data_IF_731167833294
#
_entry.id   IF_731167833294
#
_cell.length_a   1.000
_cell.length_b   1.000
_cell.length_c   1.000
_cell.angle_alpha   90.00
_cell.angle_beta   90.00
_cell.angle_gamma   90.00
#
_symmetry.space_group_name_H-M   'P 1'
#
loop_
_entity.id
_entity.type
_entity.pdbx_description
1 polymer ?
#
# COMPACT_ATOMS: atom_id res chain seq x y z
N UNK A 1 23.19 -4.84 5.13
CA UNK A 1 24.22 -6.05 5.98
C UNK A 1 25.59 -5.52 5.80
N UNK A 2 26.14 -5.10 4.58
CA UNK A 2 27.44 -4.25 4.52
C UNK A 2 27.46 -3.27 5.52
N UNK A 3 26.97 -2.01 6.25
CA UNK A 3 27.12 -1.48 7.22
C UNK A 3 27.78 -2.09 8.98
N UNK A 4 26.74 -3.32 9.01
CA UNK A 4 26.59 -3.87 10.43
C UNK A 4 27.75 -4.65 10.43
N UNK A 5 28.65 -5.35 8.87
CA UNK A 5 30.00 -5.99 9.18
C UNK A 5 31.08 -4.87 9.34
N UNK A 6 30.86 -3.96 8.33
CA UNK A 6 32.12 -2.87 8.70
C UNK A 6 32.28 -2.55 10.03
N UNK A 7 31.05 -2.27 11.10
CA UNK A 7 31.18 -1.80 11.98
C UNK A 7 31.13 -2.86 13.24
N UNK A 8 30.92 -3.90 12.97
CA UNK A 8 31.23 -4.80 13.81
C UNK A 8 32.87 -5.29 13.81
N UNK A 9 33.51 -5.44 12.48
CA UNK A 9 35.07 -5.63 12.07
C UNK A 9 35.28 -4.52 12.84
N UNK A 10 35.02 -3.59 12.56
CA UNK A 10 35.43 -1.85 13.29
C UNK A 10 35.90 -1.98 14.63
N UNK A 11 34.98 -2.35 15.08
CA UNK A 11 34.32 -2.77 17.04
C UNK A 11 36.06 -3.62 17.13
N UNK A 12 35.58 -5.21 16.89
CA UNK A 12 36.55 -5.98 17.18
C UNK A 12 38.11 -5.90 17.21
N UNK A 13 38.32 -5.22 15.66
CA UNK A 13 39.86 -5.12 15.20
C UNK A 13 40.46 -3.67 15.61
N UNK A 14 39.40 -2.29 17.12
CA UNK A 14 40.08 -1.53 17.19
C UNK A 14 40.28 -0.48 16.34
N UNK A 15 40.04 -0.42 15.22
CA UNK A 15 40.47 -0.22 13.62
C UNK A 15 39.92 1.30 13.65
N UNK A 16 40.35 2.66 14.01
CA UNK A 16 39.60 3.77 13.91
C UNK A 16 39.65 3.99 12.64
N UNK A 17 40.51 4.08 11.66
CA UNK A 17 39.86 4.30 10.46
C UNK A 17 38.25 3.29 9.50
N UNK A 18 38.68 1.97 10.13
CA UNK A 18 37.09 1.12 9.82
C UNK A 18 36.30 2.15 11.01
N UNK A 19 36.32 2.48 11.74
CA UNK A 19 35.05 2.75 12.32
C UNK A 19 34.71 4.58 12.41
N UNK A 20 35.82 5.05 11.85
CA UNK A 20 35.56 6.70 11.32
C UNK A 20 34.44 6.26 9.68
N UNK A 21 35.00 5.71 9.02
CA UNK A 21 34.26 5.08 7.34
C UNK A 21 32.84 4.92 7.98
N UNK A 22 32.78 3.62 9.11
CA UNK A 22 31.36 3.31 9.45
C UNK A 22 30.43 4.76 9.83
N UNK A 23 30.91 5.75 10.65
CA UNK A 23 30.41 6.94 11.19
C UNK A 23 30.33 7.99 9.78
N UNK A 24 30.99 7.56 9.21
CA UNK A 24 30.74 8.55 8.09
C UNK A 24 29.55 8.25 7.41
N UNK A 25 29.68 6.87 6.72
CA UNK A 25 28.64 6.25 6.22
C UNK A 25 27.03 6.34 6.78
N UNK A 26 27.22 6.33 8.13
CA UNK A 26 25.91 6.49 8.76
C UNK A 26 25.44 7.77 8.66
N UNK A 27 26.40 8.40 8.96
CA UNK A 27 25.65 9.99 9.13
C UNK A 27 25.45 10.20 7.63
N UNK A 28 25.81 9.87 6.69
CA UNK A 28 25.29 10.35 5.22
C UNK A 28 23.93 9.02 5.21
N UNK A 29 23.75 8.08 5.52
CA UNK A 29 22.50 7.66 5.72
C UNK A 29 21.28 8.83 6.47
N UNK A 30 21.80 8.84 7.83
CA UNK A 30 20.53 10.15 8.57
C UNK A 30 20.76 11.32 7.84
N UNK A 31 21.57 11.92 7.02
CA UNK A 31 21.45 13.00 6.19
C UNK A 31 20.16 12.98 4.98
N UNK A 32 20.57 11.57 4.91
CA UNK A 32 19.70 11.23 3.27
C UNK A 32 18.21 10.59 4.09
N UNK A 33 17.96 10.00 5.24
CA UNK A 33 16.81 9.99 6.12
C UNK A 33 15.98 11.21 6.07
N UNK A 34 16.94 11.88 6.78
CA UNK A 34 16.11 13.55 6.92
C UNK A 34 15.65 14.11 5.68
N UNK A 35 16.89 14.09 4.42
CA UNK A 35 16.04 14.68 3.12
C UNK A 35 15.02 14.03 2.76
N UNK A 36 14.55 12.68 2.77
CA UNK A 36 13.29 12.02 2.45
C UNK A 36 12.38 12.29 3.37
N UNK A 37 12.64 12.34 4.76
CA UNK A 37 11.50 12.54 5.52
C UNK A 37 10.81 14.06 5.35
N UNK A 38 11.91 15.18 5.11
CA UNK A 38 11.08 16.47 4.70
C UNK A 38 10.23 16.75 2.87
N UNK A 39 10.93 15.70 2.47
CA UNK A 39 10.50 14.95 0.86
C UNK A 39 9.33 14.87 0.89
N UNK A 40 8.80 14.14 1.90
CA UNK A 40 7.62 12.93 2.07
C UNK A 40 6.49 14.57 2.56
N UNK A 41 6.80 14.50 3.25
CA UNK A 41 6.21 15.77 4.22
C UNK A 41 5.75 16.77 3.15
N UNK A 42 6.44 17.60 2.54
CA UNK A 42 5.96 18.48 1.46
C UNK A 42 5.46 18.18 -0.16
N UNK A 43 5.70 16.87 0.20
CA UNK A 43 5.18 15.52 -1.67
C UNK A 43 3.75 15.03 -0.50
N UNK A 44 3.16 15.05 0.60
CA UNK A 44 2.34 13.63 0.85
C UNK A 44 0.84 14.02 0.71
N UNK A 45 0.84 15.17 0.15
CA UNK A 45 -0.50 15.61 -0.63
C UNK A 45 -0.31 14.86 -2.09
N UNK A 46 0.73 14.88 -2.46
CA UNK A 46 0.83 14.18 -4.67
C UNK A 46 1.15 12.93 -4.45
N UNK A 47 1.14 12.42 -3.73
CA UNK A 47 1.88 11.10 -2.99
C UNK A 47 0.26 10.51 -2.91
N UNK A 48 -0.22 10.71 -1.83
CA UNK A 48 -1.69 10.10 -1.63
C UNK A 48 -2.63 10.09 -3.04
N UNK A 49 -2.65 11.37 -3.85
CA UNK A 49 -3.50 11.51 -5.09
C UNK A 49 -2.27 10.03 -6.27
N UNK A 50 -1.33 10.57 -6.51
CA UNK A 50 -0.82 9.40 -7.18
C UNK A 50 -1.14 7.79 -6.28
N UNK A 51 -1.07 7.47 -5.31
CA UNK A 51 -1.63 6.10 -4.55
C UNK A 51 -2.62 5.63 -4.86
N UNK A 52 -3.41 7.05 -4.68
CA UNK A 52 -4.96 6.80 -5.27
C UNK A 52 -5.11 6.36 -6.28
N UNK A 53 -4.49 6.57 -7.40
CA UNK A 53 -4.43 6.67 -8.80
C UNK A 53 -4.37 5.29 -9.36
N UNK A 54 -2.73 5.32 -8.71
CA UNK A 54 -2.60 3.42 -8.96
C UNK A 54 -3.07 2.56 -8.75
N UNK A 55 -3.57 2.67 -7.37
CA UNK A 55 -4.96 1.82 -6.94
C UNK A 55 -6.01 1.45 -7.68
N UNK A 56 -6.48 2.60 -8.39
CA UNK A 56 -7.85 2.90 -9.15
C UNK A 56 -7.54 1.69 -10.60
N UNK A 57 -6.07 2.46 -11.03
CA UNK A 57 -5.80 1.58 -12.07
C UNK A 57 -5.75 0.21 -12.30
N UNK A 58 -5.21 -0.59 -10.85
CA UNK A 58 -5.12 -1.59 -10.55
C UNK A 58 -6.65 -2.19 -10.39
N UNK A 59 -7.66 -1.61 -10.13
CA UNK A 59 -9.12 -2.46 -10.10
C UNK A 59 -9.50 -2.22 -11.65
N UNK A 60 -8.79 -1.54 -12.27
CA UNK A 60 -9.21 -1.86 -13.65
C UNK A 60 -8.83 -3.12 -14.27
N UNK A 61 -7.44 -3.84 -13.76
CA UNK A 61 -7.26 -5.15 -14.01
C UNK A 61 -7.88 -6.21 -13.17
N UNK A 62 -8.85 -5.61 -12.49
CA UNK A 62 -9.16 -6.96 -11.70
C UNK A 62 -10.11 -8.06 -12.41
N UNK A 63 -10.34 -7.76 -13.56
CA UNK A 63 -11.24 -9.29 -14.26
C UNK A 63 -9.67 -10.07 -15.37
N UNK A 64 -9.18 -9.25 -15.65
CA UNK A 64 -8.21 -9.56 -17.02
C UNK A 64 -7.72 -11.35 -15.90
N UNK A 65 -7.72 -12.10 -17.07
CA UNK A 65 -7.49 -13.63 -16.46
C UNK A 65 -5.87 -14.04 -15.86
N UNK A 66 -5.03 -13.26 -16.54
CA UNK A 66 -3.52 -12.93 -16.41
C UNK A 66 -3.68 -12.24 -14.89
N UNK A 67 -4.47 -11.98 -14.36
CA UNK A 67 -4.23 -11.12 -12.77
C UNK A 67 -4.85 -11.74 -11.98
N UNK A 68 -4.85 -13.35 -11.59
CA UNK A 68 -5.17 -13.89 -10.30
C UNK A 68 -4.51 -13.33 -9.12
N UNK A 69 -3.50 -13.13 -9.21
CA UNK A 69 -2.93 -12.55 -8.10
C UNK A 69 -3.48 -11.52 -7.42
N UNK A 70 -4.10 -10.03 -8.28
CA UNK A 70 -4.36 -8.73 -8.19
C UNK A 70 -5.92 -8.51 -7.48
N UNK A 71 -6.65 -9.65 -8.38
CA UNK A 71 -8.03 -10.49 -7.67
C UNK A 71 -7.75 -10.85 -6.45
N UNK A 72 -7.15 -11.53 -6.00
CA UNK A 72 -7.12 -12.40 -4.72
C UNK A 72 -6.89 -11.29 -3.44
N UNK A 73 -5.74 -10.84 -4.36
CA UNK A 73 -5.18 -9.28 -3.12
C UNK A 73 -6.12 -7.99 -3.08
N UNK A 74 -7.19 -7.91 -3.74
CA UNK A 74 -8.16 -6.75 -3.73
C UNK A 74 -9.18 -7.70 -2.93
N UNK A 75 -9.77 -9.45 -3.45
CA UNK A 75 -10.59 -9.92 -1.83
C UNK A 75 -10.17 -10.13 -1.37
N UNK A 76 -9.15 -10.39 -0.77
CA UNK A 76 -7.85 -10.42 0.87
C UNK A 76 -8.49 -9.06 1.78
N UNK A 77 -7.72 -7.77 1.11
CA UNK A 77 -7.95 -6.65 1.35
C UNK A 77 -9.13 -6.29 2.29
N UNK A 78 -10.22 -6.28 1.19
CA UNK A 78 -11.61 -5.74 1.48
C UNK A 78 -12.09 -6.82 2.69
N UNK A 79 -12.07 -7.49 2.13
CA UNK A 79 -12.31 -8.94 3.37
C UNK A 79 -12.23 -8.42 4.75
N UNK A 80 -10.66 -8.48 5.01
CA UNK A 80 -9.54 -8.57 5.99
C UNK A 80 -9.80 -6.76 6.60
N UNK A 81 -9.79 -5.91 5.74
CA UNK A 81 -9.87 -4.53 6.38
C UNK A 81 -11.47 -4.24 6.11
N UNK A 82 -12.33 -4.62 6.24
CA UNK A 82 -14.09 -4.47 5.61
C UNK A 82 -14.65 -3.07 5.52
N UNK A 83 -13.36 -2.53 4.52
CA UNK A 83 -13.84 -1.55 3.21
C UNK A 83 -14.16 -2.21 1.49
N UNK A 84 -14.61 -1.04 0.60
CA UNK A 84 -14.42 -1.43 -0.56
C UNK A 84 -14.06 -0.61 -1.09
N UNK A 85 -13.97 -0.94 -2.82
CA UNK A 85 -12.81 -0.01 -3.46
C UNK A 85 -11.32 1.04 -3.01
N UNK A 86 -11.04 2.04 -3.39
CA UNK A 86 -10.05 2.57 -3.21
C UNK A 86 -10.51 3.67 -2.51
N UNK A 87 -10.95 4.63 -2.43
CA UNK A 87 -11.89 5.73 -1.72
C UNK A 87 -13.09 5.29 -1.77
N UNK A 88 -14.02 5.07 -2.50
CA UNK A 88 -15.65 4.30 -2.07
C UNK A 88 -15.84 3.24 -3.12
N UNK A 89 -16.80 2.46 -2.51
CA UNK A 89 -17.27 1.18 -3.18
C UNK A 89 -17.87 1.94 -4.94
N UNK A 90 -18.13 3.10 -4.93
CA UNK A 90 -18.63 3.08 -6.18
C UNK A 90 -17.54 3.66 -7.08
N UNK A 91 -16.06 3.11 -6.21
CA UNK A 91 -15.03 3.40 -7.78
C UNK A 91 -14.52 1.85 -8.12
N UNK A 92 -16.11 0.81 -8.18
CA UNK A 92 -16.35 -0.51 -8.83
C UNK A 92 -16.72 -0.05 -10.20
N UNK A 93 -17.78 0.92 -10.21
CA UNK A 93 -19.17 1.01 -10.84
C UNK A 93 -18.40 1.15 -12.40
N UNK A 94 -17.39 1.51 -12.48
CA UNK A 94 -16.29 1.24 -14.14
C UNK A 94 -15.96 -0.09 -14.65
N UNK A 95 -15.57 -0.65 -13.73
CA UNK A 95 -14.64 -1.83 -13.70
C UNK A 95 -16.06 -2.80 -13.96
N UNK A 96 -16.96 -3.02 -13.24
CA UNK A 96 -18.16 -3.99 -12.61
C UNK A 96 -19.25 -4.04 -13.65
N UNK A 97 -19.70 -2.36 -13.44
CA UNK A 97 -20.85 -1.85 -14.01
C UNK A 97 -21.58 -0.99 -12.78
N UNK A 98 -22.64 -0.57 -13.31
CA UNK A 98 -23.49 0.24 -12.60
C UNK A 98 -23.94 -0.55 -11.50
N UNK A 99 -23.68 0.06 -10.06
CA UNK A 99 -24.62 -0.55 -8.79
C UNK A 99 -24.13 -1.97 -8.43
N UNK A 100 -23.18 -2.24 -8.82
CA UNK A 100 -22.29 -3.99 -8.57
C UNK A 100 -20.85 -3.50 -8.05
N UNK A 101 -20.65 -4.82 -6.94
CA UNK A 101 -19.49 -4.06 -6.56
C UNK A 101 -18.72 -6.30 -5.96
N UNK A 102 -17.17 -6.37 -5.83
CA UNK A 102 -17.39 -7.82 -5.30
C UNK A 102 -17.89 -7.96 -4.17
N UNK A 103 -17.99 -9.68 -4.11
CA UNK A 103 -18.92 -10.14 -2.85
C UNK A 103 -18.25 -9.88 -1.49
N UNK A 104 -16.57 -9.93 -1.64
CA UNK A 104 -16.23 -9.52 -0.68
C UNK A 104 -16.28 -8.10 -0.45
N UNK A 105 -16.56 -6.87 -0.56
CA UNK A 105 -17.89 -6.26 -0.16
C UNK A 105 -18.67 -6.03 1.03
N UNK A 106 -19.07 -6.70 0.76
CA UNK A 106 -20.46 -7.32 1.43
C UNK A 106 -20.10 -7.59 3.09
N UNK A 107 -20.78 -6.94 3.82
CA UNK A 107 -20.73 -6.85 5.25
C UNK A 107 -20.94 -8.87 5.86
N UNK A 108 -22.36 -9.16 5.18
CA UNK A 108 -22.59 -10.67 5.28
C UNK A 108 -21.78 -11.17 3.98
N UNK A 109 -21.04 -12.14 3.67
CA UNK A 109 -20.09 -12.63 2.79
C UNK A 109 -21.43 -13.58 2.18
N UNK A 110 -22.27 -13.58 1.53
CA UNK A 110 -23.21 -14.19 0.59
C UNK A 110 -22.67 -14.04 -0.52
N UNK A 111 -23.02 -15.31 -1.33
CA UNK A 111 -22.83 -15.79 -2.91
C UNK A 111 -23.50 -14.59 -4.12
N UNK A 112 -23.21 -13.56 -4.48
CA UNK A 112 -23.65 -12.66 -5.63
C UNK A 112 -24.15 -11.38 -4.63
N UNK A 113 -24.07 -11.17 -3.35
CA UNK A 113 -24.26 -10.18 -2.56
C UNK A 113 -23.88 -8.70 -2.61
N UNK A 114 -22.88 -8.82 -3.90
CA UNK A 114 -22.80 -7.71 -4.77
C UNK A 114 -23.03 -7.34 -5.97
N UNK A 115 -24.05 -8.38 -6.40
CA UNK A 115 -25.18 -7.40 -7.44
C UNK A 115 -26.71 -7.08 -6.93
N UNK A 116 -26.29 -5.89 -6.61
CA UNK A 116 -27.57 -5.08 -6.43
C UNK A 116 -27.17 -4.36 -5.02
N UNK A 117 -26.68 -2.50 -5.11
CA UNK A 117 -26.25 -2.24 -4.16
C UNK A 117 -27.87 -2.00 -2.44
N UNK A 118 -28.46 -2.65 -3.02
CA UNK A 118 -29.59 -2.78 -1.31
C UNK A 118 -29.13 -4.04 -0.43
N UNK A 119 -28.11 -4.55 -0.63
CA UNK A 119 -27.35 -5.08 0.31
C UNK A 119 -26.28 -4.18 1.27
N UNK A 120 -26.28 -4.21 2.87
CA UNK A 120 -25.12 -3.53 3.40
C UNK A 120 -24.10 -3.84 2.92
N UNK A 121 -23.34 -3.13 2.47
CA UNK A 121 -21.75 -3.28 1.92
C UNK A 121 -21.25 -1.83 2.72
N UNK A 122 -19.63 -2.19 2.74
CA UNK A 122 -18.65 -1.49 3.47
C UNK A 122 -18.74 -0.43 2.22
N UNK A 123 -18.66 0.86 2.88
CA UNK A 123 -19.20 2.20 1.87
C UNK A 123 -17.47 2.80 1.54
N UNK A 124 -16.56 2.62 2.53
CA UNK A 124 -15.33 2.97 2.99
C UNK A 124 -14.35 2.42 2.63
N UNK A 125 -13.87 3.51 1.67
CA UNK A 125 -12.46 2.94 0.87
C UNK A 125 -11.65 2.29 1.60
N UNK A 126 -10.40 1.61 0.82
CA UNK A 126 -9.77 1.16 1.47
C UNK A 126 -8.21 1.57 1.69
N UNK A 127 -8.34 2.39 1.17
CA UNK A 127 -7.23 3.58 1.11
C UNK A 127 -7.06 4.32 2.19
N UNK A 128 -8.41 4.87 2.67
CA UNK A 128 -8.83 5.49 4.12
C UNK A 128 -8.84 4.55 5.58
N UNK A 129 -8.88 3.25 5.01
CA UNK A 129 -8.53 2.40 6.01
C UNK A 129 -7.22 2.37 6.76
N UNK A 130 -6.16 2.72 5.40
CA UNK A 130 -5.03 2.19 5.25
C UNK A 130 -4.16 3.53 5.59
N UNK A 131 -4.33 4.94 5.77
CA UNK A 131 -4.04 6.21 6.01
C UNK A 131 -4.26 6.50 7.46
#
# INVERSE_FOLDING_TARGET
MVTGFLGCLGAIKENKCLLLSFFIVLLVILLAELILLILFFVYMDKVNENAKKDLKEGLLLYHTENNVGLKNAWNIIQAEMRCCGVTDYTDWYPVLGENTVPDRCCMENSQGCGRNATTPLWRTGCYEKVK
#
